data_IF_617524316471
#
_entry.id   IF_617524316471
#
_cell.length_a   1.000
_cell.length_b   1.000
_cell.length_c   1.000
_cell.angle_alpha   90.00
_cell.angle_beta   90.00
_cell.angle_gamma   90.00
#
_symmetry.space_group_name_H-M   'P 1'
#
loop_
_entity.id
_entity.type
_entity.pdbx_description
1 polymer ?
#
# COMPACT_ATOMS: atom_id res chain seq x y z
N UNK A 1 1.56 2.89 8.45
CA UNK A 1 1.98 1.28 8.82
C UNK A 1 1.89 0.32 7.60
N UNK A 2 2.47 -0.79 7.30
CA UNK A 2 2.64 -1.30 6.50
C UNK A 2 2.66 -2.56 6.85
N UNK A 3 1.38 -3.26 5.71
CA UNK A 3 1.35 -5.05 5.88
C UNK A 3 1.50 -5.86 5.00
N UNK A 4 1.27 -6.92 4.43
CA UNK A 4 1.60 -8.18 3.66
C UNK A 4 0.11 -8.16 3.41
N UNK A 5 -0.90 -8.05 2.54
CA UNK A 5 -2.01 -8.99 2.44
C UNK A 5 -2.06 -9.82 1.73
N UNK A 6 -0.74 -9.80 0.80
CA UNK A 6 -0.65 -11.57 0.36
C UNK A 6 0.64 -12.00 0.21
N UNK A 7 1.28 -13.04 0.66
CA UNK A 7 2.17 -13.69 1.66
C UNK A 7 2.42 -15.07 0.66
N UNK A 8 2.33 -15.40 -0.25
CA UNK A 8 2.97 -16.57 -0.87
C UNK A 8 4.19 -16.75 -0.62
N UNK A 9 5.04 -17.70 -1.07
CA UNK A 9 6.12 -18.48 -1.06
C UNK A 9 6.69 -17.59 -1.96
N UNK A 10 7.75 -16.87 -1.07
CA UNK A 10 8.95 -15.98 -2.52
C UNK A 10 7.99 -14.53 -2.92
N UNK A 11 7.02 -14.39 -2.68
CA UNK A 11 6.32 -13.27 -3.17
C UNK A 11 5.40 -12.56 -2.26
N UNK A 12 5.33 -11.24 -2.36
CA UNK A 12 4.12 -10.45 -0.92
C UNK A 12 3.96 -9.54 -2.01
N UNK A 13 2.57 -8.86 -1.61
CA UNK A 13 1.42 -7.93 -2.26
C UNK A 13 1.54 -7.01 -0.86
N UNK A 14 2.60 -5.96 -0.55
CA UNK A 14 2.02 -5.11 0.42
C UNK A 14 1.22 -3.64 0.43
N UNK A 15 0.73 -3.28 1.32
CA UNK A 15 0.34 -2.43 1.35
C UNK A 15 0.90 -1.64 2.99
N UNK A 16 1.22 -0.05 2.47
CA UNK A 16 1.64 0.88 2.98
C UNK A 16 0.23 2.01 2.91
N UNK A 17 0.21 2.17 4.55
CA UNK A 17 -0.71 3.69 4.55
C UNK A 17 -0.13 4.44 6.21
N UNK A 18 -0.24 5.90 5.54
CA UNK A 18 0.49 6.61 5.98
C UNK A 18 -0.63 8.12 5.77
N UNK A 19 -0.82 8.88 7.16
CA UNK A 19 -1.59 10.35 7.20
C UNK A 19 -0.88 11.39 6.57
N UNK A 20 -1.63 12.23 5.89
CA UNK A 20 -0.25 12.91 5.30
C UNK A 20 -1.12 14.28 5.85
N UNK A 21 -0.28 16.04 6.04
CA UNK A 21 -0.75 16.68 6.26
C UNK A 21 -1.46 18.01 5.22
N UNK A 22 -1.29 17.68 4.14
CA UNK A 22 -1.26 18.77 2.59
C UNK A 22 -1.58 17.60 1.49
N UNK A 23 -3.02 17.45 1.44
CA UNK A 23 -4.22 18.30 2.01
C UNK A 23 -4.38 17.77 3.82
N UNK A 24 -4.70 18.26 4.49
CA UNK A 24 -4.73 17.78 6.04
C UNK A 24 -5.94 16.78 6.16
N UNK A 25 -5.77 15.44 6.50
CA UNK A 25 -6.25 14.60 6.51
C UNK A 25 -6.34 13.45 5.44
N UNK A 26 -6.13 13.55 4.52
CA UNK A 26 -5.95 12.60 3.54
C UNK A 26 -5.09 11.68 4.03
N UNK A 27 -5.30 10.32 3.28
CA UNK A 27 -4.52 9.17 3.85
C UNK A 27 -3.95 8.52 2.20
N UNK A 28 -2.22 8.71 2.35
CA UNK A 28 -1.64 8.07 1.13
C UNK A 28 -1.89 6.47 1.11
N UNK A 29 -2.27 5.43 0.27
CA UNK A 29 -2.16 4.20 0.48
C UNK A 29 -1.18 4.07 -0.87
N UNK A 30 -0.33 3.01 -0.79
CA UNK A 30 0.80 2.52 -1.68
C UNK A 30 0.87 1.12 -1.56
N UNK A 31 0.69 0.50 -2.93
CA UNK A 31 0.86 -1.21 -3.15
C UNK A 31 2.21 -1.26 -3.91
N UNK A 32 2.78 -2.09 -2.95
CA UNK A 32 4.52 -2.52 -3.69
C UNK A 32 4.16 -4.15 -3.63
N UNK A 33 5.15 -4.63 -4.35
CA UNK A 33 5.38 -6.00 -4.65
C UNK A 33 6.44 -6.29 -4.34
N UNK A 34 6.94 -7.74 -3.65
CA UNK A 34 8.11 -7.93 -3.51
C UNK A 34 8.22 -9.26 -3.25
N UNK A 35 9.80 -9.82 -4.39
CA UNK A 35 9.65 -11.42 -4.51
C UNK A 35 11.08 -11.70 -3.91
N UNK A 36 11.14 -13.08 -3.19
CA UNK A 36 11.82 -13.21 -2.31
C UNK A 36 12.94 -13.82 -2.94
N UNK A 37 12.80 -14.16 -4.62
CA UNK A 37 13.24 -15.19 -5.65
C UNK A 37 14.81 -13.83 -6.28
N UNK A 38 14.24 -12.89 -5.84
CA UNK A 38 14.36 -11.62 -6.76
C UNK A 38 16.17 -11.38 -6.32
N UNK A 39 17.58 -11.66 -7.55
CA UNK A 39 18.01 -10.98 -7.22
C UNK A 39 19.04 -10.29 -6.75
N UNK A 40 18.44 -9.23 -6.51
CA UNK A 40 18.96 -7.60 -5.98
C UNK A 40 18.18 -7.36 -5.14
N UNK A 41 19.01 -6.91 -3.91
CA UNK A 41 18.28 -6.18 -3.04
C UNK A 41 17.02 -5.03 -2.89
N UNK A 42 16.29 -4.67 -2.42
CA UNK A 42 15.08 -4.02 -2.67
C UNK A 42 14.53 -4.29 -4.05
N UNK A 43 13.84 -4.93 -3.84
CA UNK A 43 13.05 -5.51 -5.37
C UNK A 43 11.56 -5.39 -5.01
N UNK A 44 11.62 -4.66 -3.86
CA UNK A 44 10.21 -4.08 -3.72
C UNK A 44 9.77 -3.01 -5.01
N UNK A 45 8.38 -3.39 -5.41
CA UNK A 45 8.45 -2.49 -6.56
C UNK A 45 6.94 -2.17 -6.23
N UNK A 46 6.70 -0.37 -6.65
CA UNK A 46 5.55 0.30 -6.36
C UNK A 46 4.81 -0.15 -7.73
N UNK A 47 3.44 -0.47 -7.44
CA UNK A 47 2.55 -0.91 -8.10
C UNK A 47 1.79 0.14 -8.19
N UNK A 48 1.19 0.92 -7.94
CA UNK A 48 0.06 2.00 -7.69
C UNK A 48 0.05 2.53 -6.01
N UNK A 49 -0.21 3.76 -6.50
CA UNK A 49 -0.69 4.25 -5.03
C UNK A 49 -2.14 5.40 -4.84
N UNK A 50 -2.65 5.60 -4.13
CA UNK A 50 -3.92 6.45 -3.98
C UNK A 50 -3.85 7.72 -3.08
N UNK A 51 -4.70 8.69 -3.08
CA UNK A 51 -4.55 9.82 -1.89
C UNK A 51 -5.95 9.98 -1.53
N UNK A 52 -6.38 9.47 -0.90
CA UNK A 52 -7.74 9.89 -0.15
C UNK A 52 -8.47 10.70 0.65
N UNK A 53 -9.43 11.30 0.30
CA UNK A 53 -9.83 12.03 1.26
C UNK A 53 -10.48 11.30 2.54
N UNK A 54 -10.51 11.79 3.51
CA UNK A 54 -11.41 11.15 4.81
C UNK A 54 -13.07 10.45 4.11
N UNK A 55 -13.63 10.90 3.81
CA UNK A 55 -14.73 10.34 2.97
C UNK A 55 -14.97 9.69 1.95
N UNK A 56 -13.93 9.73 1.15
CA UNK A 56 -13.25 8.75 0.11
C UNK A 56 -12.69 6.99 0.81
N UNK A 57 -11.76 7.48 1.88
CA UNK A 57 -11.63 6.62 2.10
C UNK A 57 -12.60 5.70 3.37
N UNK A 58 -13.45 6.31 3.46
CA UNK A 58 -14.53 5.86 4.25
C UNK A 58 -15.55 4.60 2.99
N UNK A 59 -16.00 5.51 1.89
CA UNK A 59 -16.28 5.01 0.80
C UNK A 59 -15.40 3.22 0.26
N UNK A 60 -14.38 3.52 0.11
CA UNK A 60 -13.48 2.20 0.28
C UNK A 60 -13.44 1.63 1.44
N UNK A 61 -13.73 1.95 2.52
CA UNK A 61 -13.99 0.64 3.71
C UNK A 61 -15.05 0.17 3.83
N UNK A 62 -15.91 1.01 3.24
CA UNK A 62 -17.63 0.42 3.06
C UNK A 62 -17.29 -0.90 1.55
N UNK A 63 -16.84 -0.81 1.09
CA UNK A 63 -16.69 -1.67 0.13
C UNK A 63 -15.99 -3.05 0.26
N UNK A 64 -16.12 -3.25 1.55
CA UNK A 64 -14.72 -3.86 2.07
C UNK A 64 -15.49 -5.02 3.25
#
# INVERSE_FOLDING_TARGET
MKTAIIDNNGYRYLVETSTIDHPQGYTHIKFTTEWDSARRDGSEQKQFELFLSPMQLANLKDLL
#
